data_IF_845552308784
#
_entry.id   IF_845552308784
#
_cell.length_a   1.000
_cell.length_b   1.000
_cell.length_c   1.000
_cell.angle_alpha   90.00
_cell.angle_beta   90.00
_cell.angle_gamma   90.00
#
_symmetry.space_group_name_H-M   'P 1'
#
loop_
_entity.id
_entity.type
_entity.pdbx_description
1 polymer ?
#
# COMPACT_ATOMS: atom_id res chain seq x y z
N UNK A 1 -12.28 -14.43 -4.35
CA UNK A 1 -11.14 -15.06 -4.16
C UNK A 1 -11.18 -16.63 -4.31
N UNK A 2 -10.93 -17.48 -5.47
CA UNK A 2 -10.64 -19.01 -4.88
C UNK A 2 -9.74 -19.67 -4.53
N UNK A 3 -9.95 -19.82 -3.65
CA UNK A 3 -9.18 -20.77 -2.44
C UNK A 3 -8.30 -21.91 -3.50
N UNK A 4 -7.37 -21.74 -4.30
CA UNK A 4 -7.33 -23.10 -4.99
C UNK A 4 -5.78 -23.82 -3.64
N UNK A 5 -5.54 -24.73 -3.47
CA UNK A 5 -4.69 -25.22 -2.91
C UNK A 5 -4.02 -26.06 -3.22
N UNK A 6 -3.65 -25.52 -4.82
CA UNK A 6 -2.63 -25.88 -5.29
C UNK A 6 -2.17 -24.44 -6.78
N UNK A 7 -2.50 -23.46 -6.16
CA UNK A 7 -2.46 -22.14 -6.99
C UNK A 7 -0.72 -21.46 -6.99
N UNK A 8 0.24 -22.31 -7.68
CA UNK A 8 1.65 -21.79 -7.23
C UNK A 8 1.55 -20.03 -7.55
N UNK A 9 0.89 -19.99 -8.89
CA UNK A 9 1.07 -18.86 -9.62
C UNK A 9 -0.42 -18.09 -9.58
N UNK A 10 -0.54 -16.64 -9.61
CA UNK A 10 -1.79 -15.93 -9.39
C UNK A 10 -1.51 -14.76 -10.68
N UNK A 11 -3.07 -14.70 -11.77
CA UNK A 11 -3.29 -13.88 -12.74
C UNK A 11 -3.96 -13.01 -11.77
N UNK A 12 -3.87 -11.15 -11.73
CA UNK A 12 -4.47 -10.80 -10.95
C UNK A 12 -5.85 -10.10 -11.86
N UNK A 13 -5.52 -10.01 -13.15
CA UNK A 13 -6.65 -9.03 -14.13
C UNK A 13 -6.01 -10.24 -15.48
N UNK A 14 -7.76 -10.43 -15.77
CA UNK A 14 -7.96 -10.82 -16.95
C UNK A 14 -7.66 -10.54 -18.47
N UNK A 15 -6.36 -9.41 -18.03
CA UNK A 15 -5.83 -9.45 -19.46
C UNK A 15 -4.49 -8.59 -19.05
N UNK A 16 -3.80 -9.67 -18.38
CA UNK A 16 -2.61 -9.64 -18.00
C UNK A 16 -1.88 -10.87 -18.36
N UNK A 17 -0.73 -10.60 -19.15
CA UNK A 17 -0.36 -11.71 -19.75
C UNK A 17 1.61 -12.36 -18.94
N UNK A 18 0.90 -11.94 -17.89
CA UNK A 18 2.10 -12.69 -17.06
C UNK A 18 1.71 -13.07 -15.50
N UNK A 19 1.88 -14.10 -14.97
CA UNK A 19 1.41 -14.61 -13.36
C UNK A 19 2.45 -14.60 -12.35
N UNK A 20 2.43 -14.11 -11.01
CA UNK A 20 3.15 -13.88 -10.18
C UNK A 20 3.38 -14.90 -9.58
N UNK A 21 4.45 -15.80 -9.14
CA UNK A 21 4.53 -16.89 -8.57
C UNK A 21 4.51 -16.80 -6.77
N UNK A 22 3.59 -17.62 -6.54
CA UNK A 22 3.27 -17.30 -4.59
C UNK A 22 3.84 -18.42 -4.12
N UNK A 23 4.36 -19.32 -4.47
CA UNK A 23 5.72 -20.40 -4.23
C UNK A 23 7.02 -20.32 -5.45
N UNK A 24 7.77 -21.54 -4.93
CA UNK A 24 9.01 -21.55 -5.69
C UNK A 24 7.98 -22.61 -6.60
N UNK A 25 8.89 -22.54 -8.10
CA UNK A 25 7.96 -23.25 -9.37
C UNK A 25 9.20 -24.02 -10.03
N UNK A 26 9.48 -25.58 -9.81
CA UNK A 26 10.49 -26.53 -10.48
C UNK A 26 9.88 -26.12 -12.23
N UNK A 27 11.34 -26.22 -12.76
CA UNK A 27 11.20 -26.29 -14.09
C UNK A 27 10.59 -27.01 -14.72
N UNK A 28 10.11 -27.28 -15.83
CA UNK A 28 8.78 -28.19 -16.31
C UNK A 28 7.32 -28.35 -15.33
N UNK A 29 7.20 -27.66 -14.54
CA UNK A 29 6.28 -27.66 -13.70
C UNK A 29 4.80 -26.88 -14.58
N UNK A 30 3.47 -27.89 -14.16
CA UNK A 30 2.51 -27.03 -15.24
C UNK A 30 2.42 -26.06 -14.09
N UNK A 31 1.96 -24.64 -15.07
CA UNK A 31 1.34 -23.66 -14.27
C UNK A 31 -0.32 -23.91 -13.66
N UNK A 32 -0.63 -23.91 -12.57
CA UNK A 32 -1.82 -23.60 -12.22
C UNK A 32 -2.80 -22.83 -12.76
N UNK A 33 -2.44 -21.96 -13.18
CA UNK A 33 -3.38 -21.00 -14.11
C UNK A 33 -3.41 -21.51 -15.58
N UNK A 34 -3.38 -22.39 -15.91
CA UNK A 34 -3.26 -23.13 -17.23
C UNK A 34 -2.81 -24.28 -17.23
N UNK A 35 -2.87 -25.11 -17.31
CA UNK A 35 -2.51 -26.66 -17.17
C UNK A 35 -1.78 -27.18 -18.25
N UNK A 36 -1.93 -26.16 -19.27
CA UNK A 36 -1.18 -26.80 -20.54
C UNK A 36 0.10 -25.97 -20.99
N UNK A 37 0.44 -24.99 -20.04
CA UNK A 37 1.22 -23.84 -20.06
C UNK A 37 2.73 -25.19 -18.62
N UNK A 38 3.87 -24.55 -19.62
CA UNK A 38 4.90 -25.30 -18.62
C UNK A 38 5.83 -24.50 -18.24
N UNK A 39 6.33 -24.20 -17.04
CA UNK A 39 7.64 -23.28 -16.66
C UNK A 39 9.00 -24.29 -17.72
N UNK A 40 9.49 -23.05 -18.15
CA UNK A 40 10.66 -23.36 -19.13
C UNK A 40 11.95 -23.51 -17.87
N UNK A 41 11.97 -22.65 -16.98
CA UNK A 41 12.92 -22.75 -16.13
C UNK A 41 12.48 -23.34 -14.29
N UNK A 42 13.24 -23.03 -13.04
CA UNK A 42 12.88 -22.87 -12.02
C UNK A 42 12.62 -21.70 -11.95
N UNK A 43 11.19 -20.72 -11.34
CA UNK A 43 10.98 -19.59 -11.01
C UNK A 43 10.76 -19.56 -9.40
N UNK A 44 11.43 -18.47 -8.34
CA UNK A 44 11.03 -18.41 -7.42
C UNK A 44 10.61 -17.96 -6.86
N UNK A 45 9.71 -17.86 -5.76
CA UNK A 45 8.53 -17.05 -5.24
C UNK A 45 8.78 -15.26 -5.17
N UNK A 46 7.51 -15.39 -5.74
CA UNK A 46 7.45 -13.30 -6.25
C UNK A 46 8.25 -13.09 -7.32
N UNK A 47 8.24 -14.15 -8.13
CA UNK A 47 8.62 -13.92 -9.73
C UNK A 47 7.74 -14.16 -11.05
N UNK A 48 8.09 -13.18 -12.15
CA UNK A 48 7.05 -13.36 -13.37
C UNK A 48 6.73 -14.44 -14.21
N UNK A 49 6.14 -15.25 -14.51
CA UNK A 49 6.46 -15.92 -15.61
C UNK A 49 4.81 -15.61 -16.70
N UNK A 50 5.68 -15.72 -17.73
CA UNK A 50 4.72 -14.94 -19.37
C UNK A 50 3.70 -16.36 -19.55
N UNK A 51 2.08 -15.96 -19.53
CA UNK A 51 1.01 -16.19 -19.98
C UNK A 51 0.49 -16.77 -21.45
N UNK A 52 1.44 -16.30 -22.23
CA UNK A 52 1.60 -16.08 -23.45
C UNK A 52 2.75 -15.58 -24.25
N UNK A 53 3.41 -15.77 -25.50
CA UNK A 53 3.94 -15.49 -26.13
C UNK A 53 4.08 -13.66 -25.91
N UNK A 54 5.11 -13.10 -25.62
CA UNK A 54 5.56 -11.82 -25.59
C UNK A 54 6.88 -11.54 -26.70
N UNK A 55 6.22 -10.67 -27.51
CA UNK A 55 7.65 -10.27 -28.73
C UNK A 55 8.34 -9.21 -27.93
N UNK A 56 9.82 -9.08 -28.30
CA UNK A 56 10.42 -7.84 -28.16
C UNK A 56 10.00 -6.84 -28.43
N UNK A 57 9.80 -5.64 -28.06
CA UNK A 57 9.45 -4.29 -27.55
C UNK A 57 7.83 -4.65 -26.97
N UNK A 58 7.14 -5.19 -26.91
CA UNK A 58 6.05 -5.75 -26.66
C UNK A 58 5.64 -5.18 -25.26
N UNK A 59 4.39 -4.67 -24.65
CA UNK A 59 4.21 -4.37 -23.17
C UNK A 59 3.79 -6.03 -22.51
N UNK A 60 4.95 -5.90 -20.97
CA UNK A 60 4.48 -6.52 -20.32
C UNK A 60 3.36 -6.29 -19.34
N UNK A 61 2.09 -6.92 -19.51
CA UNK A 61 0.74 -6.07 -18.79
C UNK A 61 0.56 -7.02 -17.28
N UNK A 62 0.54 -6.42 -16.22
CA UNK A 62 0.17 -6.92 -14.74
C UNK A 62 -0.77 -6.19 -14.38
N UNK A 63 -1.20 -6.43 -13.48
CA UNK A 63 -2.72 -6.21 -12.45
C UNK A 63 -3.62 -4.81 -13.80
N UNK A 64 -3.63 -5.44 -15.28
CA UNK A 64 -4.58 -4.70 -16.32
C UNK A 64 -4.15 -3.61 -16.88
N UNK A 65 -2.64 -3.30 -16.45
CA UNK A 65 -1.66 -1.91 -16.70
C UNK A 65 -0.42 -2.48 -17.27
N UNK A 66 0.40 -1.67 -18.60
CA UNK A 66 1.64 -2.07 -18.77
C UNK A 66 2.40 -1.91 -17.49
N UNK A 67 3.60 -2.52 -17.50
CA UNK A 67 4.47 -2.71 -16.30
C UNK A 67 5.91 -2.56 -16.74
N UNK A 68 6.23 -2.18 -18.29
CA UNK A 68 7.24 -2.35 -18.30
C UNK A 68 7.01 -2.47 -20.14
N UNK A 69 8.39 -2.87 -21.03
CA UNK A 69 8.62 -3.33 -22.51
C UNK A 69 9.39 -4.55 -22.57
N UNK A 70 9.19 -5.87 -23.21
CA UNK A 70 10.05 -7.19 -23.46
C UNK A 70 11.24 -6.53 -23.61
N UNK A 71 12.45 -6.37 -23.55
CA UNK A 71 13.89 -6.67 -24.44
C UNK A 71 14.27 -7.25 -25.20
N UNK A 72 13.48 -8.73 -25.33
CA UNK A 72 13.53 -9.68 -26.16
C UNK A 72 12.28 -10.71 -26.14
N UNK A 73 12.32 -11.60 -26.93
CA UNK A 73 10.57 -12.55 -27.29
C UNK A 73 11.22 -13.26 -25.67
N UNK A 74 10.08 -13.05 -25.58
CA UNK A 74 9.40 -14.27 -23.87
C UNK A 74 8.73 -15.16 -24.46
N UNK A 75 9.01 -16.40 -24.50
CA UNK A 75 8.09 -17.70 -24.60
C UNK A 75 7.08 -18.04 -23.51
N UNK A 76 5.68 -18.55 -23.49
CA UNK A 76 5.22 -18.97 -22.66
C UNK A 76 5.79 -19.81 -21.45
N UNK A 77 5.54 -19.51 -19.90
CA UNK A 77 6.32 -20.14 -19.58
C UNK A 77 8.05 -19.79 -19.06
N UNK A 78 8.15 -18.79 -19.69
CA UNK A 78 9.25 -18.01 -19.64
C UNK A 78 9.57 -17.42 -18.10
N UNK A 79 10.76 -17.58 -17.67
CA UNK A 79 10.81 -16.30 -16.59
C UNK A 79 10.87 -14.78 -16.85
N UNK A 80 9.68 -13.97 -16.61
CA UNK A 80 10.03 -12.79 -16.53
C UNK A 80 10.15 -11.41 -15.60
N UNK A 81 11.39 -11.16 -15.55
CA UNK A 81 12.79 -10.26 -14.54
C UNK A 81 13.16 -9.16 -16.00
N UNK A 82 14.32 -8.59 -15.13
CA UNK A 82 15.20 -7.36 -15.37
C UNK A 82 15.79 -7.81 -16.38
N UNK A 83 16.45 -9.26 -16.88
CA UNK A 83 17.09 -9.45 -18.33
C UNK A 83 16.46 -9.43 -19.35
N UNK A 84 14.81 -9.45 -19.24
CA UNK A 84 14.04 -9.75 -20.34
C UNK A 84 13.05 -8.73 -20.20
N UNK A 85 12.95 -7.88 -19.55
CA UNK A 85 11.85 -6.85 -19.19
C UNK A 85 12.73 -5.37 -18.40
N UNK A 86 12.17 -4.43 -19.32
CA UNK A 86 12.57 -3.08 -19.07
C UNK A 86 11.34 -1.72 -18.38
N UNK A 87 11.94 -0.89 -17.97
CA UNK A 87 10.78 -0.07 -17.61
C UNK A 87 10.67 0.61 -18.75
N UNK A 88 9.03 1.24 -18.67
CA UNK A 88 8.95 1.84 -19.84
C UNK A 88 8.67 3.59 -19.62
N UNK A 89 9.20 4.07 -18.16
CA UNK A 89 9.32 5.20 -17.49
C UNK A 89 10.10 6.17 -17.88
N UNK A 90 10.18 7.25 -18.74
CA UNK A 90 11.20 7.83 -19.19
C UNK A 90 10.97 9.44 -18.51
N UNK A 91 11.81 10.33 -18.23
CA UNK A 91 12.26 11.42 -17.24
C UNK A 91 11.19 12.80 -18.20
N UNK A 92 11.54 12.46 -19.53
CA UNK A 92 10.55 13.31 -20.35
C UNK A 92 9.17 12.94 -20.68
N UNK A 93 8.65 12.14 -20.27
CA UNK A 93 7.05 11.48 -20.46
C UNK A 93 6.23 13.08 -19.73
N UNK A 94 5.31 13.62 -20.18
CA UNK A 94 3.97 14.27 -19.81
C UNK A 94 3.16 13.07 -18.90
N UNK A 95 3.05 13.11 -17.76
CA UNK A 95 2.07 12.13 -17.03
C UNK A 95 0.87 13.17 -17.31
N UNK A 96 -0.28 12.56 -17.62
CA UNK A 96 -1.57 12.72 -17.37
C UNK A 96 -2.49 11.58 -16.03
N UNK A 97 -2.95 12.46 -15.24
CA UNK A 97 -3.63 11.54 -14.05
C UNK A 97 -5.19 11.61 -15.05
N UNK A 98 -5.07 9.66 -15.65
CA UNK A 98 -6.85 9.50 -16.11
C UNK A 98 -7.51 8.58 -14.88
N UNK A 99 -8.41 9.98 -14.04
CA UNK A 99 -9.03 8.27 -13.03
C UNK A 99 -9.84 7.41 -13.98
N UNK A 100 -9.93 6.34 -13.63
CA UNK A 100 -10.85 5.32 -14.11
C UNK A 100 -11.85 5.75 -12.84
N UNK A 101 -12.90 6.16 -13.51
CA UNK A 101 -14.33 6.24 -12.59
C UNK A 101 -15.25 4.69 -12.73
N UNK A 102 -15.02 3.22 -12.14
CA UNK A 102 -15.81 2.72 -12.25
C UNK A 102 -17.59 2.96 -11.70
N UNK A 103 -18.44 2.50 -13.32
CA UNK A 103 -19.56 2.65 -12.90
C UNK A 103 -20.55 1.79 -11.63
N UNK A 104 -19.99 1.01 -11.28
CA UNK A 104 -20.22 -0.09 -10.54
C UNK A 104 -21.21 0.66 -9.25
N UNK A 105 -22.44 0.60 -9.37
CA UNK A 105 -22.71 1.12 -8.64
C UNK A 105 -22.86 0.40 -7.11
N UNK A 106 -22.53 0.35 -6.34
CA UNK A 106 -22.30 -0.63 -4.82
C UNK A 106 -23.72 -0.38 -4.10
N UNK A 107 -24.53 -1.99 -4.46
CA UNK A 107 -25.81 -1.67 -3.21
C UNK A 107 -25.26 -0.89 -2.46
N UNK A 108 -26.30 0.21 -2.07
CA UNK A 108 -26.00 0.89 -0.62
C UNK A 108 -26.82 0.20 0.69
N UNK A 109 -25.87 -0.91 1.10
CA UNK A 109 -25.95 -1.52 2.11
C UNK A 109 -25.64 -0.30 3.39
N UNK A 110 -26.48 -0.55 4.76
CA UNK A 110 -26.70 -0.17 5.61
C UNK A 110 -25.46 0.54 6.03
N UNK A 111 -24.54 1.33 6.43
CA UNK A 111 -23.44 1.38 7.01
C UNK A 111 -23.13 0.47 8.02
N UNK A 112 -22.01 -0.02 8.67
CA UNK A 112 -22.11 -0.29 9.42
C UNK A 112 -21.91 0.62 11.11
N UNK A 113 -22.42 0.27 12.13
CA UNK A 113 -22.44 1.20 13.38
C UNK A 113 -21.29 0.57 13.95
N UNK A 114 -20.53 1.69 14.78
CA UNK A 114 -19.44 1.59 15.93
C UNK A 114 -20.05 1.96 17.47
N UNK A 115 -19.00 1.82 18.72
CA UNK A 115 -19.45 2.54 19.88
C UNK A 115 -18.02 3.63 19.88
N UNK A 116 -18.72 5.12 19.64
CA UNK A 116 -17.98 6.40 19.32
C UNK A 116 -17.93 7.10 20.14
N UNK A 117 -17.31 8.23 20.63
CA UNK A 117 -17.11 9.32 20.98
C UNK A 117 -17.98 10.59 20.40
N UNK A 118 -19.03 10.59 20.75
CA UNK A 118 -20.01 11.76 19.71
C UNK A 118 -19.35 13.36 20.46
N UNK A 119 -18.88 13.99 19.55
CA UNK A 119 -18.90 15.80 19.91
C UNK A 119 -20.34 16.48 19.58
N UNK A 120 -19.58 17.77 20.33
CA UNK A 120 -20.98 18.63 20.11
C UNK A 120 -21.17 19.17 18.67
N UNK A 121 -19.94 19.14 17.49
CA UNK A 121 -19.99 19.44 16.11
C UNK A 121 -20.50 18.22 15.60
N UNK A 122 -20.85 17.33 15.94
CA UNK A 122 -21.18 15.93 15.35
C UNK A 122 -20.21 14.71 15.13
N UNK A 123 -18.94 15.28 14.65
CA UNK A 123 -17.77 14.51 14.78
C UNK A 123 -17.85 13.40 15.65
N UNK A 124 -17.12 11.86 15.05
CA UNK A 124 -17.44 11.05 15.97
C UNK A 124 -16.09 10.81 16.72
N UNK A 125 -15.48 10.40 17.48
CA UNK A 125 -14.07 10.20 18.01
C UNK A 125 -13.82 8.19 18.06
N UNK A 126 -12.95 7.84 17.70
CA UNK A 126 -12.82 6.73 17.82
C UNK A 126 -12.05 5.91 18.94
N UNK A 127 -11.80 7.25 19.96
CA UNK A 127 -10.75 7.01 20.64
C UNK A 127 -11.02 8.19 21.77
N UNK A 128 -11.38 8.11 23.51
CA UNK A 128 -10.83 9.22 24.36
C UNK A 128 -9.47 9.28 25.01
N UNK A 129 -8.93 9.93 24.38
CA UNK A 129 -7.58 10.65 24.74
C UNK A 129 -7.21 12.01 25.05
N UNK A 130 -6.78 12.03 26.05
CA UNK A 130 -6.20 13.39 26.06
C UNK A 130 -4.56 13.67 25.32
N UNK A 131 -4.36 14.32 24.72
CA UNK A 131 -2.92 14.53 23.79
C UNK A 131 -2.20 16.34 24.35
N UNK A 132 -1.25 15.74 25.09
CA UNK A 132 -0.12 17.51 24.95
C UNK A 132 0.64 17.55 23.86
N UNK A 133 0.51 18.16 23.20
CA UNK A 133 1.26 18.99 22.38
C UNK A 133 2.09 19.74 22.53
N UNK A 134 3.17 20.02 22.96
CA UNK A 134 3.77 20.92 23.05
C UNK A 134 4.67 21.61 21.76
N UNK A 135 4.23 23.02 21.88
CA UNK A 135 4.78 23.83 20.61
C UNK A 135 6.16 23.79 19.90
N UNK A 136 6.95 23.80 21.35
CA UNK A 136 8.42 23.59 21.90
C UNK A 136 9.20 22.19 22.37
N UNK A 137 10.47 22.35 21.56
CA UNK A 137 11.35 21.15 22.97
C UNK A 137 11.58 21.38 24.15
N UNK A 138 11.78 23.26 24.59
CA UNK A 138 11.91 22.87 25.62
C UNK A 138 11.08 22.06 27.12
N UNK A 139 9.91 22.66 26.24
CA UNK A 139 8.78 21.68 27.28
C UNK A 139 8.22 20.46 27.50
N UNK A 140 9.14 19.62 26.22
CA UNK A 140 8.44 18.31 26.35
C UNK A 140 8.60 17.01 27.44
N UNK A 141 9.39 17.64 28.27
CA UNK A 141 9.82 16.66 28.96
C UNK A 141 9.35 16.99 30.43
N UNK A 142 8.28 18.01 30.49
CA UNK A 142 7.39 18.76 31.38
C UNK A 142 6.08 18.16 31.25
N UNK A 143 5.71 18.47 29.68
CA UNK A 143 4.52 17.65 29.45
C UNK A 143 4.37 16.03 29.11
N UNK A 144 5.57 15.67 29.64
CA UNK A 144 5.41 14.17 29.00
C UNK A 144 5.37 13.91 31.00
N UNK A 145 5.87 14.42 31.93
CA UNK A 145 5.65 14.16 33.48
C UNK A 145 4.41 14.90 33.86
N UNK A 146 3.76 15.96 33.26
CA UNK A 146 2.45 15.86 33.34
C UNK A 146 1.33 14.96 33.05
N UNK A 147 1.46 14.28 31.59
CA UNK A 147 0.81 13.46 30.81
C UNK A 147 0.96 12.31 32.17
N UNK A 148 2.08 11.96 32.83
CA UNK A 148 2.02 10.61 33.47
C UNK A 148 1.30 10.98 34.81
N UNK A 149 1.22 12.13 35.32
CA UNK A 149 0.43 12.40 36.70
C UNK A 149 -0.76 12.07 36.23
N UNK A 150 -0.92 13.09 35.70
CA UNK A 150 -2.82 13.29 34.78
C UNK A 150 -3.39 11.66 34.50
N UNK A 151 -2.38 11.30 34.09
CA UNK A 151 -2.80 9.37 33.66
C UNK A 151 -3.46 8.62 34.79
N UNK A 152 -1.85 8.95 35.66
CA UNK A 152 -2.72 8.01 36.70
C UNK A 152 -3.59 8.60 37.58
N UNK A 153 -3.54 9.57 37.84
CA UNK A 153 -5.02 10.35 38.32
C UNK A 153 -6.20 10.55 37.94
N UNK A 154 -6.55 9.99 36.38
CA UNK A 154 -7.47 10.09 35.58
C UNK A 154 -7.95 8.70 35.27
N UNK A 155 -7.38 7.36 35.34
CA UNK A 155 -7.37 5.95 35.47
C UNK A 155 -8.80 5.48 35.26
N UNK A 156 -9.22 5.28 33.71
CA UNK A 156 -10.53 4.64 33.87
C UNK A 156 -11.56 5.82 33.35
N UNK A 157 -10.97 6.74 33.64
CA UNK A 157 -12.05 8.55 32.84
C UNK A 157 -11.48 8.32 31.65
N UNK A 158 -10.43 8.63 31.27
CA UNK A 158 -9.89 8.95 29.39
C UNK A 158 -9.19 7.20 29.30
N UNK A 159 -9.20 6.86 27.91
CA UNK A 159 -8.23 5.79 27.58
C UNK A 159 -6.35 6.26 27.88
N UNK A 160 -6.39 7.23 27.69
CA UNK A 160 -5.28 7.58 27.86
C UNK A 160 -4.64 9.36 27.93
N UNK A 161 -3.91 9.57 28.16
CA UNK A 161 -2.90 10.59 28.47
C UNK A 161 -1.68 10.66 28.26
N UNK A 162 -1.60 11.50 26.78
CA UNK A 162 -0.27 11.47 25.87
C UNK A 162 0.84 12.52 25.98
N UNK A 163 2.09 12.32 25.94
CA UNK A 163 2.51 14.08 25.45
C UNK A 163 3.36 13.52 23.81
N UNK A 164 3.16 14.14 22.99
CA UNK A 164 3.95 13.85 21.78
C UNK A 164 4.92 15.11 21.87
N UNK A 165 6.38 14.71 21.89
CA UNK A 165 7.47 15.64 22.37
C UNK A 165 8.09 16.05 20.72
N UNK A 166 8.11 17.25 21.02
CA UNK A 166 8.80 17.97 19.73
C UNK A 166 10.41 16.81 19.29
N UNK A 167 10.56 16.25 18.15
CA UNK A 167 11.58 15.75 18.20
C UNK A 167 12.92 16.50 17.96
N UNK A 168 13.06 17.51 17.52
CA UNK A 168 14.00 19.08 17.10
C UNK A 168 13.96 19.58 18.52
N UNK A 169 15.26 20.17 18.80
CA UNK A 169 15.37 20.99 19.74
C UNK A 169 14.96 22.30 20.18
N UNK A 170 16.30 23.34 19.91
CA UNK A 170 15.14 24.93 19.94
C UNK A 170 14.29 25.11 18.34
N UNK A 171 13.23 25.11 18.22
CA UNK A 171 12.44 25.46 17.48
C UNK A 171 11.95 25.41 15.72
N UNK A 172 11.06 24.86 15.41
CA UNK A 172 10.69 25.03 14.02
C UNK A 172 10.42 26.63 13.76
N UNK A 173 10.28 26.93 12.49
CA UNK A 173 10.40 28.44 12.16
C UNK A 173 10.38 28.80 11.20
N UNK A 174 9.72 29.56 10.73
CA UNK A 174 9.02 30.29 9.29
C UNK A 174 8.01 28.95 8.52
N UNK A 175 8.58 28.29 7.87
CA UNK A 175 7.36 27.17 6.52
C UNK A 175 6.95 26.13 7.43
N UNK A 176 8.47 25.87 8.32
CA UNK A 176 7.97 24.40 8.95
C UNK A 176 7.17 24.57 10.57
N UNK A 177 7.38 25.64 10.63
CA UNK A 177 6.66 25.85 12.29
C UNK A 177 5.11 26.28 11.47
N UNK A 178 4.79 27.22 10.43
CA UNK A 178 3.61 27.05 9.38
C UNK A 178 2.82 26.14 9.07
N UNK A 179 3.42 25.33 8.65
CA UNK A 179 2.89 23.61 8.03
C UNK A 179 2.59 23.05 9.49
N UNK A 180 3.44 22.84 10.08
CA UNK A 180 3.31 22.41 11.69
C UNK A 180 1.56 22.78 12.44
N UNK A 181 1.75 23.96 12.31
CA UNK A 181 0.81 24.70 12.93
C UNK A 181 -0.78 24.16 12.16
N UNK A 182 -0.71 24.48 10.83
CA UNK A 182 -1.69 24.07 9.68
C UNK A 182 -2.05 22.96 10.60
N UNK A 183 -1.50 21.64 10.16
CA UNK A 183 -1.67 20.13 10.54
C UNK A 183 -1.76 20.13 11.81
N UNK A 184 -1.75 20.74 12.98
CA UNK A 184 -1.99 20.53 14.36
C UNK A 184 -3.69 21.36 14.47
N UNK A 185 -4.01 22.53 13.51
CA UNK A 185 -5.13 23.21 13.60
C UNK A 185 -6.37 22.39 13.00
N UNK A 186 -6.28 21.77 12.02
CA UNK A 186 -7.14 21.20 10.98
C UNK A 186 -7.92 19.82 11.74
#
# INVERSE_FOLDING_TARGET
MTNDAGNHAIRVHGTDNVATAIADIAADAALPTNADLRTAVAIERGHKIALAPIACGEAVIKYGFPIGIATADIAPGEHVHSHNLATALSTAADYHYMPYTSGATLDAKPAPTFHGYVRQDGRVGTRNEIWILPTVGCVGNLAARVARIAGARHTGRVEGIHAFKHPFGCSQLGDDLGHTRALLAA
#
